data_IF_545668541272
#
_entry.id   IF_545668541272
#
_cell.length_a   1.000
_cell.length_b   1.000
_cell.length_c   1.000
_cell.angle_alpha   90.00
_cell.angle_beta   90.00
_cell.angle_gamma   90.00
#
_symmetry.space_group_name_H-M   'P 1'
#
loop_
_entity.id
_entity.type
_entity.pdbx_description
1 polymer ?
#
# COMPACT_ATOMS: atom_id res chain seq x y z
N UNK A 1 22.34 -7.03 -3.12
CA UNK A 1 20.54 -6.88 -3.16
C UNK A 1 20.29 -5.57 -4.08
N UNK A 2 19.79 -5.85 -5.58
CA UNK A 2 18.91 -4.83 -6.11
C UNK A 2 17.42 -5.23 -6.55
N UNK A 3 16.74 -5.91 -5.80
CA UNK A 3 15.85 -6.85 -6.17
C UNK A 3 14.44 -5.48 -5.34
N UNK A 4 13.20 -5.33 -6.21
CA UNK A 4 11.93 -4.79 -5.76
C UNK A 4 11.03 -4.83 -6.64
N UNK A 5 9.57 -5.10 -5.99
CA UNK A 5 8.32 -5.26 -6.88
C UNK A 5 7.46 -4.52 -6.64
N UNK A 6 6.64 -4.28 -8.02
CA UNK A 6 5.56 -3.80 -7.70
C UNK A 6 4.60 -4.37 -7.43
N UNK A 7 3.45 -3.69 -6.62
CA UNK A 7 1.91 -4.62 -6.39
C UNK A 7 0.74 -3.42 -6.31
N UNK A 8 -0.13 -4.36 -6.67
CA UNK A 8 -1.46 -3.58 -6.31
C UNK A 8 -1.85 -3.53 -4.83
N UNK A 9 -2.80 -2.64 -4.42
CA UNK A 9 -3.69 -2.85 -3.02
C UNK A 9 -4.78 -2.71 -3.38
N UNK A 10 -5.87 -3.46 -3.48
CA UNK A 10 -6.97 -3.48 -3.43
C UNK A 10 -8.14 -2.61 -2.01
N UNK A 11 -9.47 -2.79 -2.15
CA UNK A 11 -10.01 -2.28 -1.03
C UNK A 11 -10.12 -3.04 0.27
N UNK A 12 -9.95 -4.48 -0.10
CA UNK A 12 -10.09 -4.97 1.45
C UNK A 12 -8.94 -4.72 2.23
N UNK A 13 -9.28 -4.20 3.15
CA UNK A 13 -7.92 -3.06 3.85
C UNK A 13 -7.18 -3.69 4.68
N UNK A 14 -7.80 -4.63 5.75
CA UNK A 14 -6.97 -5.69 6.59
C UNK A 14 -6.29 -6.60 5.65
N UNK A 15 -6.88 -7.24 4.70
CA UNK A 15 -6.66 -7.89 3.73
C UNK A 15 -5.63 -7.72 3.27
N UNK A 16 -5.13 -6.21 2.69
CA UNK A 16 -3.92 -5.71 1.96
C UNK A 16 -2.90 -5.17 2.99
N UNK A 17 -2.99 -5.07 4.32
CA UNK A 17 -1.85 -4.77 5.15
C UNK A 17 -1.48 -6.23 5.48
N UNK A 18 -2.37 -7.15 5.39
CA UNK A 18 -2.04 -8.64 5.46
C UNK A 18 -1.16 -8.64 5.01
N UNK A 19 -1.17 -8.74 3.58
CA UNK A 19 -0.70 -9.24 2.43
C UNK A 19 1.16 -9.03 2.09
N UNK A 20 0.82 -7.45 2.31
CA UNK A 20 2.16 -6.84 2.57
C UNK A 20 3.12 -7.11 3.87
N UNK A 21 2.82 -7.62 4.84
CA UNK A 21 3.44 -8.11 5.99
C UNK A 21 3.98 -9.50 5.47
N UNK A 22 3.36 -10.55 5.13
CA UNK A 22 3.25 -11.75 4.86
C UNK A 22 4.30 -11.90 3.57
N UNK A 23 3.95 -10.95 2.72
CA UNK A 23 5.38 -11.20 1.84
C UNK A 23 6.01 -11.10 2.10
N UNK A 24 6.85 -9.55 2.58
CA UNK A 24 7.99 -9.73 3.30
C UNK A 24 8.73 -10.44 4.37
N UNK A 25 7.88 -11.52 5.16
CA UNK A 25 8.14 -12.81 5.98
C UNK A 25 8.67 -13.59 5.22
N UNK A 26 7.76 -14.00 3.97
CA UNK A 26 8.22 -15.02 2.92
C UNK A 26 9.63 -14.71 2.07
N UNK A 27 9.65 -13.85 1.75
CA UNK A 27 10.39 -13.12 0.53
C UNK A 27 11.90 -13.56 1.96
N UNK A 28 11.90 -13.48 3.04
CA UNK A 28 13.23 -13.29 3.84
C UNK A 28 13.67 -14.67 4.59
N UNK A 29 12.24 -15.76 4.30
CA UNK A 29 12.36 -17.27 4.58
C UNK A 29 13.07 -17.85 3.57
N UNK A 30 12.60 -17.09 2.10
CA UNK A 30 12.70 -17.94 0.53
C UNK A 30 14.14 -17.67 0.97
N UNK A 31 14.75 -16.59 0.83
CA UNK A 31 16.06 -16.15 0.72
C UNK A 31 17.15 -16.92 1.36
N UNK A 32 16.88 -16.97 2.76
CA UNK A 32 17.50 -17.47 3.72
C UNK A 32 17.40 -19.09 3.73
N UNK A 33 16.39 -19.64 3.69
CA UNK A 33 16.12 -21.50 3.39
C UNK A 33 16.07 -22.10 2.13
N UNK A 34 15.89 -21.40 1.03
CA UNK A 34 16.08 -22.02 -0.12
C UNK A 34 17.47 -21.50 -0.73
N UNK A 35 17.99 -20.34 -0.64
CA UNK A 35 18.96 -19.86 -1.46
C UNK A 35 20.12 -19.92 -0.77
N UNK A 36 20.10 -20.00 0.45
CA UNK A 36 21.08 -19.72 1.31
C UNK A 36 21.99 -18.44 1.86
N UNK A 37 21.11 -17.29 1.22
CA UNK A 37 21.96 -15.90 1.19
C UNK A 37 22.26 -15.72 2.97
N UNK A 38 23.67 -15.19 3.01
CA UNK A 38 24.24 -14.70 3.88
C UNK A 38 24.13 -13.38 4.24
N UNK A 39 24.03 -12.23 3.48
CA UNK A 39 23.77 -11.16 3.74
C UNK A 39 22.72 -10.59 3.92
N UNK A 40 22.39 -10.02 5.12
CA UNK A 40 21.18 -9.62 5.77
C UNK A 40 20.07 -8.74 4.88
N UNK A 41 20.95 -7.65 3.73
CA UNK A 41 20.33 -6.61 3.15
C UNK A 41 19.09 -7.82 1.57
N UNK A 42 20.26 -8.63 1.68
CA UNK A 42 19.12 -9.58 0.76
C UNK A 42 17.81 -10.60 1.57
N UNK A 43 17.62 -10.25 2.51
CA UNK A 43 16.20 -11.17 2.99
C UNK A 43 15.45 -9.35 3.32
N UNK A 44 16.35 -7.87 3.11
CA UNK A 44 15.00 -6.98 2.98
C UNK A 44 14.08 -6.66 1.60
N UNK A 45 12.96 -6.68 1.87
CA UNK A 45 12.18 -6.58 0.48
C UNK A 45 11.51 -5.71 0.24
N UNK A 46 11.66 -5.18 -0.80
CA UNK A 46 11.25 -3.60 -1.04
C UNK A 46 10.26 -3.69 -2.28
N UNK A 47 9.14 -2.42 -1.65
CA UNK A 47 7.15 -3.05 -2.36
C UNK A 47 7.24 -1.49 -2.92
N UNK A 48 7.02 -1.21 -3.91
CA UNK A 48 6.26 -0.32 -4.60
C UNK A 48 4.69 -0.44 -4.71
N UNK A 49 3.89 0.15 -4.39
CA UNK A 49 2.62 -0.16 -4.51
C UNK A 49 1.48 0.79 -5.48
N UNK A 50 0.85 0.08 -6.58
CA UNK A 50 -0.12 1.12 -6.58
C UNK A 50 -1.55 0.68 -6.18
N UNK A 51 -2.63 1.95 -6.12
CA UNK A 51 -3.91 1.98 -5.64
C UNK A 51 -4.47 1.54 -6.73
N UNK A 52 -5.70 0.66 -6.41
CA UNK A 52 -6.68 -0.11 -7.40
C UNK A 52 -7.55 0.72 -8.10
N UNK A 53 -6.74 0.94 -9.44
CA UNK A 53 -7.78 1.65 -10.43
C UNK A 53 -8.86 0.74 -10.67
N UNK A 54 -8.99 -0.61 -10.74
CA UNK A 54 -9.88 -1.23 -10.54
C UNK A 54 -11.68 -1.07 -9.77
N UNK A 55 -11.24 -0.49 -8.39
CA UNK A 55 -11.78 -0.22 -7.60
C UNK A 55 -12.42 1.40 -7.97
N UNK A 56 -12.00 1.70 -9.27
CA UNK A 56 -12.33 3.29 -9.09
C UNK A 56 -13.51 3.24 -10.06
N UNK A 57 -14.51 4.38 -9.36
CA UNK A 57 -16.17 4.05 -10.56
C UNK A 57 -16.28 5.47 -11.13
N UNK A 58 -16.69 5.41 -12.40
CA UNK A 58 -17.11 6.41 -12.97
C UNK A 58 -18.16 7.38 -12.87
N UNK A 59 -19.29 6.47 -11.94
CA UNK A 59 -20.24 7.07 -11.31
C UNK A 59 -20.01 7.63 -10.34
N UNK A 60 -20.29 8.52 -9.74
CA UNK A 60 -19.63 9.59 -8.65
C UNK A 60 -18.73 9.53 -8.44
N UNK A 61 -17.42 9.82 -9.14
CA UNK A 61 -16.01 9.90 -9.16
C UNK A 61 -15.47 10.30 -7.67
N UNK A 62 -16.23 11.35 -7.05
CA UNK A 62 -15.65 12.04 -6.39
C UNK A 62 -15.36 10.97 -4.71
N UNK A 63 -16.34 9.91 -4.93
CA UNK A 63 -16.21 8.71 -4.03
C UNK A 63 -14.77 7.96 -4.16
N UNK A 64 -14.15 7.81 -5.27
CA UNK A 64 -13.01 7.46 -5.47
C UNK A 64 -11.54 8.13 -4.78
N UNK A 65 -12.02 9.51 -4.05
CA UNK A 65 -11.15 10.28 -3.29
C UNK A 65 -10.72 8.92 -1.86
N UNK A 66 -12.35 9.22 -1.13
CA UNK A 66 -12.36 8.11 -0.14
C UNK A 66 -11.34 7.06 -0.24
N UNK A 67 -11.47 5.92 -1.53
CA UNK A 67 -11.24 4.71 -1.54
C UNK A 67 -10.06 5.11 -1.82
N UNK A 68 -9.14 5.74 -2.67
CA UNK A 68 -7.95 6.20 -2.74
C UNK A 68 -7.33 6.48 -1.17
N UNK A 69 -8.00 7.41 -0.27
CA UNK A 69 -7.29 7.86 0.92
C UNK A 69 -7.38 6.15 1.83
N UNK A 70 -8.36 5.14 1.62
CA UNK A 70 -8.02 4.19 2.17
C UNK A 70 -6.99 3.54 2.12
N UNK A 71 -6.88 3.30 0.69
CA UNK A 71 -5.57 2.27 0.09
C UNK A 71 -4.27 2.86 0.34
N UNK A 72 -3.92 3.96 0.56
CA UNK A 72 -2.93 5.10 0.85
C UNK A 72 -2.79 4.96 2.84
N UNK A 73 -4.09 4.55 2.81
CA UNK A 73 -3.65 4.64 4.60
C UNK A 73 -3.24 2.88 4.95
N UNK A 74 -3.76 2.17 4.16
CA UNK A 74 -3.28 0.70 4.11
C UNK A 74 -1.95 0.34 3.33
N UNK A 75 -1.73 0.90 2.57
CA UNK A 75 -0.22 1.08 2.43
C UNK A 75 0.78 1.60 3.56
N UNK A 76 0.41 2.86 3.78
CA UNK A 76 1.09 3.36 5.17
C UNK A 76 1.20 2.02 6.14
N UNK A 77 0.19 1.48 6.52
CA UNK A 77 0.22 0.69 7.90
C UNK A 77 0.69 -0.39 7.25
N UNK A 78 0.89 -1.01 6.43
CA UNK A 78 1.90 -1.85 5.11
C UNK A 78 3.11 -1.78 5.15
N UNK A 79 3.64 -0.34 5.80
CA UNK A 79 5.49 -0.59 5.12
C UNK A 79 5.77 -0.28 4.27
N UNK A 80 5.18 0.30 3.43
CA UNK A 80 5.75 -0.14 1.82
C UNK A 80 6.66 1.02 1.46
N UNK A 81 7.46 1.20 0.62
CA UNK A 81 8.71 2.02 0.18
C UNK A 81 8.20 2.99 -0.73
N UNK A 82 7.40 3.19 -1.39
CA UNK A 82 6.92 3.78 -2.24
C UNK A 82 5.76 3.33 -2.91
N UNK A 83 4.58 4.15 -3.47
CA UNK A 83 3.36 4.23 -3.82
C UNK A 83 2.94 5.56 -4.57
N UNK A 84 2.26 4.95 -5.24
CA UNK A 84 1.34 5.65 -6.50
C UNK A 84 -0.04 5.96 -6.26
N UNK A 85 -0.53 7.06 -6.43
CA UNK A 85 -2.29 6.90 -5.89
C UNK A 85 -2.77 7.76 -6.90
N UNK A 86 -3.86 6.67 -7.18
CA UNK A 86 -4.91 6.88 -8.65
C UNK A 86 -5.33 8.42 -8.33
N UNK A 87 -5.81 8.78 -9.37
CA UNK A 87 -6.50 9.77 -9.71
C UNK A 87 -8.06 9.75 -9.29
N UNK A 88 -8.51 10.91 -8.98
CA UNK A 88 -10.17 10.39 -8.56
C UNK A 88 -11.21 10.18 -10.16
N UNK A 89 -10.71 10.81 -10.91
CA UNK A 89 -11.53 10.77 -12.64
C UNK A 89 -10.75 9.71 -13.52
N UNK A 90 -9.62 8.95 -13.22
CA UNK A 90 -9.16 8.28 -13.74
C UNK A 90 -10.03 6.54 -14.23
N UNK A 91 -11.11 6.57 -13.83
CA UNK A 91 -12.53 5.64 -14.49
C UNK A 91 -13.05 6.12 -15.39
N UNK A 92 -12.76 7.81 -15.59
CA UNK A 92 -13.19 8.49 -17.08
C UNK A 92 -12.67 8.23 -18.22
N UNK A 93 -11.05 8.79 -17.83
CA UNK A 93 -10.07 9.20 -18.52
C UNK A 93 -8.89 9.44 -18.24
N UNK A 94 -7.55 9.94 -18.77
CA UNK A 94 -6.48 10.69 -18.46
C UNK A 94 -6.78 11.53 -17.22
N UNK A 95 -6.03 11.51 -16.09
CA UNK A 95 -6.21 12.38 -14.93
C UNK A 95 -6.08 13.95 -15.44
N UNK A 96 -6.86 14.19 -14.75
CA UNK A 96 -6.80 16.30 -14.97
C UNK A 96 -5.73 16.87 -14.02
N UNK A 97 -5.35 17.45 -14.06
CA UNK A 97 -4.62 18.24 -13.16
C UNK A 97 -5.10 18.58 -11.54
N UNK A 98 -5.96 18.93 -11.80
CA UNK A 98 -6.71 18.98 -10.51
C UNK A 98 -7.01 17.38 -9.66
N UNK A 99 -7.36 16.52 -10.29
CA UNK A 99 -7.25 15.31 -10.07
C UNK A 99 -5.90 14.26 -9.37
N UNK A 100 -4.80 14.87 -10.26
CA UNK A 100 -3.50 14.43 -10.16
C UNK A 100 -3.41 15.53 -8.41
N UNK A 101 -3.38 16.46 -8.57
CA UNK A 101 -3.22 17.43 -7.29
C UNK A 101 -4.06 17.20 -6.10
N UNK A 102 -5.13 16.68 -6.28
CA UNK A 102 -5.67 16.12 -5.10
C UNK A 102 -5.31 14.22 -4.97
N UNK A 103 -4.60 13.47 -5.44
CA UNK A 103 -3.86 12.31 -5.37
C UNK A 103 -2.65 12.95 -4.66
N UNK A 104 -2.14 13.35 -4.63
CA UNK A 104 -0.67 13.86 -4.22
C UNK A 104 -1.22 14.44 -2.77
N UNK A 105 -2.16 15.16 -2.58
CA UNK A 105 -1.97 16.16 -1.16
C UNK A 105 -2.97 14.68 -0.16
N UNK A 106 -3.59 14.13 -1.18
CA UNK A 106 -3.99 12.31 -0.12
C UNK A 106 -3.05 12.11 0.62
N UNK A 107 -1.80 11.72 -0.45
CA UNK A 107 -0.59 11.15 0.43
C UNK A 107 0.29 12.27 1.63
N UNK A 108 -0.18 13.26 1.45
CA UNK A 108 0.71 14.39 2.23
C UNK A 108 0.01 14.75 3.43
N UNK A 109 -1.41 14.66 3.36
CA UNK A 109 -2.09 14.54 4.72
C UNK A 109 -1.56 13.35 5.09
N UNK A 110 -2.24 11.62 4.47
CA UNK A 110 -1.96 10.96 5.43
C UNK A 110 -0.20 10.75 6.54
N UNK A 111 0.78 11.46 5.41
CA UNK A 111 1.86 11.22 5.93
C UNK A 111 2.35 12.27 7.08
N UNK A 112 1.70 13.52 6.85
CA UNK A 112 2.55 14.60 7.64
C UNK A 112 1.31 15.13 8.54
N UNK A 113 0.02 14.58 8.64
CA UNK A 113 -0.49 15.27 9.60
C UNK A 113 -1.79 13.85 10.34
N UNK A 114 -1.28 12.75 10.31
CA UNK A 114 -2.21 12.03 10.89
C UNK A 114 -1.23 11.43 12.37
N UNK A 115 -0.20 11.41 12.21
CA UNK A 115 0.62 11.50 12.94
C UNK A 115 1.19 9.53 12.88
N UNK A 116 0.61 8.64 11.47
CA UNK A 116 0.85 7.33 12.03
C UNK A 116 2.03 7.39 11.71
N UNK A 117 2.92 7.74 10.63
CA UNK A 117 4.24 7.36 10.10
C UNK A 117 5.47 7.39 11.36
N UNK A 118 5.16 7.95 12.56
CA UNK A 118 5.57 8.28 13.88
C UNK A 118 5.80 6.66 14.86
N UNK A 119 4.80 5.86 14.11
CA UNK A 119 4.72 4.34 14.49
C UNK A 119 4.88 3.64 13.56
N UNK A 120 6.61 2.68 13.81
CA UNK A 120 6.92 1.03 13.23
C UNK A 120 6.07 0.32 13.32
N UNK A 121 4.95 -0.14 12.14
CA UNK A 121 3.87 -1.11 12.26
C UNK A 121 3.32 -1.32 13.40
N UNK A 122 2.42 -0.15 13.40
CA UNK A 122 1.51 -0.28 14.47
C UNK A 122 -0.10 -1.57 14.41
N UNK A 123 -0.02 -2.02 13.47
CA UNK A 123 -0.90 -3.07 13.10
C UNK A 123 -0.11 -3.99 14.06
N UNK A 124 1.31 -4.48 14.55
CA UNK A 124 1.74 -5.34 15.30
C UNK A 124 1.31 -5.90 16.64
N UNK A 125 0.99 -7.25 16.56
CA UNK A 125 0.02 -7.83 17.79
C UNK A 125 -1.21 -7.64 17.38
N UNK A 126 -1.91 -7.45 16.03
CA UNK A 126 -3.18 -7.05 15.93
C UNK A 126 -3.81 -8.36 15.90
N UNK A 127 -4.57 -8.92 16.05
CA UNK A 127 -5.18 -10.56 15.96
C UNK A 127 -7.22 -10.35 15.32
N UNK A 128 -6.83 -10.59 14.41
CA UNK A 128 -8.35 -10.80 13.85
C UNK A 128 -9.12 -12.02 14.57
N UNK A 129 -9.85 -11.03 14.95
CA UNK A 129 -11.35 -11.74 15.77
C UNK A 129 -12.18 -12.98 14.75
N UNK A 130 -11.62 -13.89 14.69
CA UNK A 130 -12.21 -14.92 13.58
C UNK A 130 -13.55 -15.87 14.09
N UNK A 131 -14.62 -14.45 14.83
CA UNK A 131 -15.99 -14.75 14.91
C UNK A 131 -16.72 -14.58 13.31
N UNK A 132 -16.24 -15.61 12.87
CA UNK A 132 -17.12 -15.91 11.67
C UNK A 132 -17.52 -17.21 11.25
#
# INVERSE_FOLDING_TARGET
>A
PRFSSQVHLGMDFFEEIAKLRAWRRMWAKIMKERFGCKDSRSLQYRIHVHTAGSSLTSQQPLNNIARATLQVLACVLGGVQSMHTNSYDEAIGLPSEEAVRTAIRINQIVLHETGIPHVTDPMGGWKKNRRR
#
